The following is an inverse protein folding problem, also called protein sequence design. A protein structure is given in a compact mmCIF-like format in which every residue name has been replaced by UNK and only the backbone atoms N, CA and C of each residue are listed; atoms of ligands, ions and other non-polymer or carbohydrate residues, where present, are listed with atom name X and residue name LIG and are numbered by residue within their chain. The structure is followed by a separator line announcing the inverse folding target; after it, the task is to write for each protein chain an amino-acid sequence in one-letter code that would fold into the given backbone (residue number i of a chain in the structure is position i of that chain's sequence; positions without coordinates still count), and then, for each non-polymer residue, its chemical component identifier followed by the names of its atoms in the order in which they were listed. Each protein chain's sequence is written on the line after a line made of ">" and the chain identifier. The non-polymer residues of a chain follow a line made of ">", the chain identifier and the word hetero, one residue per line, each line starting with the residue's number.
data_IF_072544955039
#
_entry.id   IF_072544955039
#
_cell.length_a   1.000
_cell.length_b   1.000
_cell.length_c   1.000
_cell.angle_alpha   90.00
_cell.angle_beta   90.00
_cell.angle_gamma   90.00
#
_symmetry.space_group_name_H-M   'P 1'
#
loop_
_entity.id
_entity.type
_entity.pdbx_description
1 polymer ?
#
# COMPACT_ATOMS: atom_id res chain seq x y z
N UNK A 1 19.47 -28.99 42.92
CA UNK A 1 19.48 -27.71 42.07
C UNK A 1 19.91 -27.02 41.61
N UNK A 2 20.72 -26.90 40.09
CA UNK A 2 21.29 -25.60 39.84
C UNK A 2 20.85 -24.50 38.88
N UNK A 3 20.94 -23.68 39.55
CA UNK A 3 20.88 -22.15 39.23
C UNK A 3 21.36 -21.73 37.99
N UNK A 4 20.82 -22.10 37.26
CA UNK A 4 21.17 -21.55 35.54
C UNK A 4 21.98 -20.29 35.61
N UNK A 5 22.91 -19.86 35.72
CA UNK A 5 23.45 -18.87 35.55
C UNK A 5 23.09 -17.79 34.37
N UNK A 6 22.30 -16.83 34.46
CA UNK A 6 21.72 -15.96 33.78
C UNK A 6 23.05 -15.16 33.73
N UNK A 7 23.87 -15.08 32.79
CA UNK A 7 25.41 -13.75 32.39
C UNK A 7 23.93 -12.67 31.70
N UNK A 8 23.58 -12.01 31.86
CA UNK A 8 23.16 -10.70 30.92
C UNK A 8 24.02 -10.34 30.01
N UNK A 9 23.80 -11.17 28.57
CA UNK A 9 24.22 -10.28 27.65
C UNK A 9 24.12 -9.24 27.17
N UNK A 10 25.27 -8.30 26.90
CA UNK A 10 24.59 -7.22 26.19
C UNK A 10 23.84 -7.11 25.58
N UNK A 11 22.42 -6.69 25.37
CA UNK A 11 21.64 -6.20 24.40
C UNK A 11 22.41 -5.10 22.92
N UNK A 12 22.52 -5.85 22.34
CA UNK A 12 22.57 -5.33 20.86
C UNK A 12 21.65 -4.06 20.14
N UNK A 13 22.31 -2.86 21.10
CA UNK A 13 21.10 -1.85 20.61
C UNK A 13 21.02 -1.63 19.18
N UNK A 14 22.14 -1.99 18.17
CA UNK A 14 21.85 -2.15 16.85
C UNK A 14 21.32 -3.20 15.87
N UNK A 15 20.67 -4.11 16.62
CA UNK A 15 19.92 -4.91 16.16
C UNK A 15 18.77 -4.44 15.90
N UNK A 16 18.53 -4.22 14.64
CA UNK A 16 16.52 -4.19 14.23
C UNK A 16 15.69 -4.63 14.87
N UNK A 17 14.70 -4.02 15.50
CA UNK A 17 13.10 -5.00 15.84
C UNK A 17 12.84 -5.14 14.30
N UNK A 18 11.81 -6.40 14.91
CA UNK A 18 11.10 -6.81 13.42
C UNK A 18 9.28 -5.69 13.18
N UNK A 19 9.35 -5.27 12.75
CA UNK A 19 8.17 -4.64 12.67
C UNK A 19 6.93 -5.42 12.22
N UNK A 20 5.48 -5.37 13.30
CA UNK A 20 4.99 -6.04 13.33
C UNK A 20 3.48 -5.12 12.23
N UNK A 21 2.91 -5.44 10.98
CA UNK A 21 2.14 -4.48 10.32
C UNK A 21 1.03 -5.35 10.48
N UNK A 22 1.27 -6.00 11.30
CA UNK A 22 -0.92 -6.98 11.49
C UNK A 22 -1.00 -7.58 12.59
N UNK A 23 -2.26 -8.23 13.43
CA UNK A 23 -1.98 -8.79 14.06
C UNK A 23 -1.47 -9.90 14.16
N UNK A 24 -2.08 -10.43 12.94
CA UNK A 24 -2.22 -12.18 12.60
C UNK A 24 -0.84 -12.53 12.64
N UNK A 25 -0.12 -11.61 12.33
CA UNK A 25 1.70 -12.02 12.46
C UNK A 25 2.08 -12.54 13.71
N UNK A 26 1.10 -12.59 14.63
CA UNK A 26 1.46 -12.89 16.52
C UNK A 26 1.30 -14.18 16.40
N UNK A 27 0.67 -14.96 15.63
CA UNK A 27 0.33 -16.30 15.99
C UNK A 27 1.27 -17.42 16.04
N UNK A 28 2.47 -16.92 14.66
CA UNK A 28 3.19 -17.97 14.48
C UNK A 28 4.29 -17.90 15.53
N UNK A 29 4.06 -18.41 17.01
CA UNK A 29 4.69 -18.37 17.79
C UNK A 29 5.95 -20.12 17.15
N UNK A 30 7.29 -19.56 16.44
CA UNK A 30 8.46 -20.16 17.26
C UNK A 30 9.20 -19.54 16.70
N UNK A 31 10.27 -19.08 17.72
CA UNK A 31 11.36 -18.87 17.21
C UNK A 31 12.40 -19.99 18.37
N UNK A 32 14.10 -19.64 17.85
CA UNK A 32 14.64 -19.93 16.80
C UNK A 32 16.07 -21.49 17.04
N UNK A 33 15.66 -22.24 15.72
CA UNK A 33 16.58 -23.48 16.30
C UNK A 33 17.45 -22.72 15.23
N UNK A 34 19.32 -23.02 16.05
CA UNK A 34 20.33 -23.54 15.49
C UNK A 34 20.93 -22.98 14.28
N UNK A 35 21.77 -22.22 14.41
CA UNK A 35 23.20 -22.18 13.36
C UNK A 35 23.81 -23.59 12.91
N UNK A 36 23.74 -24.05 12.02
CA UNK A 36 24.62 -24.80 11.11
C UNK A 36 24.49 -25.43 10.08
N UNK A 37 25.58 -25.60 8.97
CA UNK A 37 25.54 -25.90 7.80
C UNK A 37 24.43 -25.34 6.38
N UNK A 38 25.21 -24.46 6.04
CA UNK A 38 24.53 -24.38 3.91
C UNK A 38 26.06 -24.30 2.94
N UNK A 39 27.35 -24.17 3.73
CA UNK A 39 28.96 -23.74 2.84
C UNK A 39 29.32 -25.05 1.88
N UNK A 40 27.99 -25.85 1.15
CA UNK A 40 27.96 -26.75 0.66
C UNK A 40 27.44 -26.74 -0.87
N UNK A 41 27.51 -25.78 -1.66
CA UNK A 41 27.11 -26.16 -3.26
C UNK A 41 28.00 -25.02 -4.35
N UNK A 42 29.14 -25.12 -3.87
CA UNK A 42 29.89 -24.75 -5.01
C UNK A 42 29.90 -25.45 -6.08
N UNK A 43 30.07 -25.29 -7.73
CA UNK A 43 30.03 -26.39 -8.86
C UNK A 43 28.89 -26.93 -8.88
N UNK A 44 28.36 -26.49 -10.26
CA UNK A 44 28.09 -26.51 -11.44
C UNK A 44 27.45 -25.63 -12.35
N UNK A 45 28.25 -25.13 -13.14
CA UNK A 45 28.65 -24.70 -14.71
C UNK A 45 27.35 -24.92 -15.39
N UNK A 46 27.06 -24.19 -16.42
CA UNK A 46 27.86 -23.13 -17.00
C UNK A 46 26.94 -22.22 -18.15
N UNK A 47 27.71 -21.30 -18.25
CA UNK A 47 27.60 -20.42 -19.66
C UNK A 47 25.92 -19.51 -19.75
N UNK A 48 25.98 -18.40 -19.32
CA UNK A 48 25.75 -17.43 -20.38
C UNK A 48 26.07 -15.91 -20.06
N UNK A 49 26.97 -15.46 -21.07
CA UNK A 49 27.07 -14.05 -21.31
C UNK A 49 26.47 -12.99 -20.95
N UNK A 50 26.61 -12.43 -20.02
CA UNK A 50 26.31 -10.99 -19.83
C UNK A 50 27.66 -10.51 -19.07
N UNK A 51 28.35 -10.01 -19.71
CA UNK A 51 28.99 -8.94 -18.79
C UNK A 51 28.64 -7.25 -18.68
N UNK A 52 27.14 -7.39 -17.32
CA UNK A 52 27.41 -6.24 -16.96
C UNK A 52 27.74 -6.34 -16.26
N UNK A 53 28.86 -4.83 -15.84
CA UNK A 53 29.93 -4.49 -15.04
C UNK A 53 29.07 -3.96 -14.02
N UNK A 54 29.71 -5.12 -12.69
CA UNK A 54 28.95 -5.10 -11.52
C UNK A 54 29.38 -3.29 -10.53
N UNK A 55 28.85 -2.79 -11.08
CA UNK A 55 29.16 -0.81 -9.72
C UNK A 55 28.88 -1.47 -8.68
N UNK A 56 30.04 -0.98 -7.91
CA UNK A 56 29.42 -2.08 -6.32
C UNK A 56 28.50 -1.15 -5.23
N UNK A 57 27.98 -2.02 -5.15
CA UNK A 57 26.67 -1.56 -4.50
C UNK A 57 26.44 -0.26 -3.60
N UNK A 58 25.80 0.51 -4.37
CA UNK A 58 25.30 1.63 -3.93
C UNK A 58 24.63 0.90 -2.97
N UNK A 59 24.43 1.83 -1.49
CA UNK A 59 23.18 1.53 -0.40
C UNK A 59 21.86 1.07 -0.89
N UNK A 60 21.55 0.13 -0.53
CA UNK A 60 20.09 -0.35 -0.70
C UNK A 60 19.14 0.67 -0.54
N UNK A 61 18.86 1.35 -1.26
CA UNK A 61 17.87 2.68 -0.76
C UNK A 61 16.56 1.83 -0.72
N UNK A 62 15.78 2.10 0.53
CA UNK A 62 14.50 1.56 0.52
C UNK A 62 13.82 2.19 -0.46
N UNK A 63 13.48 0.81 -0.75
CA UNK A 63 11.98 0.70 -1.92
C UNK A 63 11.04 1.48 -1.13
N UNK A 64 10.44 2.62 -2.13
CA UNK A 64 9.87 3.84 -1.79
C UNK A 64 8.23 2.76 -2.05
N UNK A 65 7.35 2.91 -1.06
CA UNK A 65 6.31 1.88 -1.15
C UNK A 65 5.16 2.70 -2.49
N UNK A 66 4.76 2.32 -3.00
CA UNK A 66 3.52 2.70 -3.60
C UNK A 66 2.29 2.68 -3.50
N UNK A 67 1.51 3.71 -4.13
CA UNK A 67 0.33 3.79 -3.41
C UNK A 67 -0.59 2.86 -4.16
N UNK A 68 -1.79 2.45 -3.32
CA UNK A 68 -3.15 1.20 -3.61
C UNK A 68 -4.37 2.26 -3.95
N UNK A 69 -4.46 1.34 -5.54
CA UNK A 69 -5.72 2.01 -5.56
C UNK A 69 -7.15 1.45 -5.36
N UNK A 70 -7.82 1.75 -5.83
CA UNK A 70 -9.44 1.35 -5.14
C UNK A 70 -10.57 1.43 -6.34
N UNK A 71 -11.86 0.42 -6.17
CA UNK A 71 -12.46 0.68 -7.35
C UNK A 71 -13.33 0.70 -6.50
N UNK A 72 -14.05 2.33 -6.95
CA UNK A 72 -15.43 2.11 -6.14
C UNK A 72 -16.70 1.43 -7.27
N UNK A 73 -17.64 0.32 -5.93
CA UNK A 73 -18.44 -0.57 -7.34
C UNK A 73 -19.70 0.85 -7.79
N UNK A 74 -19.77 1.82 -7.39
CA UNK A 74 -21.04 3.03 -7.63
C UNK A 74 -20.32 4.31 -8.59
N UNK A 75 -19.19 4.05 -8.93
CA UNK A 75 -18.41 4.97 -9.43
C UNK A 75 -19.69 5.22 -10.70
N UNK A 76 -19.56 4.55 -11.99
CA UNK A 76 -19.98 4.55 -12.73
C UNK A 76 -21.56 4.95 -12.57
N UNK A 77 -22.18 4.66 -11.62
CA UNK A 77 -23.40 5.28 -10.88
C UNK A 77 -23.62 6.44 -11.05
N UNK A 78 -22.84 7.19 -10.04
CA UNK A 78 -22.77 8.52 -9.60
C UNK A 78 -21.78 9.28 -10.68
N UNK A 79 -21.57 8.89 -11.24
CA UNK A 79 -21.18 9.94 -12.60
C UNK A 79 -21.43 9.43 -14.22
N UNK A 80 -22.00 10.05 -14.42
CA UNK A 80 -21.90 9.37 -15.79
C UNK A 80 -21.31 10.21 -17.30
N UNK A 81 -21.47 9.37 -17.90
CA UNK A 81 -19.86 9.68 -19.44
C UNK A 81 -20.52 10.63 -20.12
N UNK A 82 -20.68 11.66 -19.93
CA UNK A 82 -21.94 12.10 -21.01
C UNK A 82 -20.51 13.42 -21.71
N UNK A 83 -19.65 13.58 -21.20
CA UNK A 83 -18.17 14.18 -21.65
C UNK A 83 -18.12 14.09 -23.36
N UNK A 84 -18.52 14.69 -24.69
CA UNK A 84 -18.13 14.79 -25.89
C UNK A 84 -16.91 15.81 -26.24
N UNK A 85 -15.51 15.18 -26.40
CA UNK A 85 -14.14 15.65 -26.77
C UNK A 85 -14.55 16.47 -28.29
N UNK A 86 -14.15 18.07 -27.64
CA UNK A 86 -14.01 18.74 -28.55
C UNK A 86 -13.34 18.67 -29.85
N UNK A 87 -12.91 18.72 -31.28
CA UNK A 87 -12.21 18.73 -32.23
C UNK A 87 -11.17 19.68 -31.86
N UNK A 88 -11.25 20.73 -31.07
CA UNK A 88 -10.38 21.81 -30.91
C UNK A 88 -9.73 21.84 -29.25
N UNK A 89 -8.95 22.65 -28.34
CA UNK A 89 -8.26 22.82 -26.90
C UNK A 89 -9.79 23.80 -26.60
N UNK A 90 -10.17 22.94 -24.74
CA UNK A 90 -11.07 23.62 -24.06
C UNK A 90 -10.40 24.80 -23.97
N UNK A 91 -11.71 25.81 -24.28
CA UNK A 91 -11.01 27.39 -24.19
C UNK A 91 -12.48 27.54 -22.89
N UNK A 92 -12.36 27.71 -21.83
CA UNK A 92 -12.95 27.88 -20.38
C UNK A 92 -13.44 29.53 -20.38
N UNK A 93 -14.68 29.28 -20.72
CA UNK A 93 -15.11 30.67 -19.60
C UNK A 93 -15.31 30.81 -18.69
N UNK A 94 -15.28 31.68 -17.31
CA UNK A 94 -15.51 31.34 -15.99
C UNK A 94 -16.55 31.11 -15.45
N UNK A 95 -16.17 30.27 -14.76
CA UNK A 95 -17.45 28.76 -13.94
C UNK A 95 -18.45 29.12 -13.58
N UNK A 96 -19.10 30.51 -13.38
CA UNK A 96 -20.66 31.09 -12.76
C UNK A 96 -21.73 30.89 -13.76
N UNK A 97 -21.21 31.14 -15.29
CA UNK A 97 -22.15 31.42 -16.37
C UNK A 97 -23.31 30.28 -16.84
N UNK A 98 -22.87 29.39 -16.84
CA UNK A 98 -23.54 27.99 -17.87
C UNK A 98 -23.90 26.70 -16.95
N UNK A 99 -23.03 26.47 -16.04
CA UNK A 99 -23.77 25.08 -15.47
C UNK A 99 -25.15 25.32 -14.74
N UNK A 100 -25.80 24.76 -15.13
CA UNK A 100 -27.44 24.70 -14.10
C UNK A 100 -27.97 25.65 -13.59
N UNK A 101 -29.02 24.70 -12.84
CA UNK A 101 -29.88 25.71 -11.57
C UNK A 101 -29.08 25.40 -10.26
N UNK A 102 -28.32 26.42 -9.89
CA UNK A 102 -27.43 26.52 -8.89
C UNK A 102 -28.40 25.75 -7.51
N UNK A 103 -28.44 24.95 -6.84
CA UNK A 103 -28.37 23.90 -5.77
C UNK A 103 -27.81 23.92 -4.64
N UNK A 104 -28.58 24.77 -3.62
CA UNK A 104 -27.73 24.99 -2.39
C UNK A 104 -27.75 24.25 -1.69
N UNK A 105 -28.06 22.98 -1.44
CA UNK A 105 -28.42 21.97 -0.50
C UNK A 105 -28.75 20.84 -0.89
N UNK A 106 -27.34 19.74 -0.35
CA UNK A 106 -27.41 18.29 -0.91
C UNK A 106 -28.19 17.31 0.22
N UNK A 107 -29.55 16.94 -0.28
CA UNK A 107 -29.82 15.86 0.87
C UNK A 107 -29.14 15.05 1.63
N UNK A 108 -28.81 14.98 2.47
CA UNK A 108 -28.22 13.42 3.52
C UNK A 108 -29.03 12.40 3.50
N UNK A 109 -28.45 11.32 4.67
CA UNK A 109 -29.28 9.80 4.71
C UNK A 109 -30.60 10.05 5.29
N UNK A 110 -30.51 11.25 6.34
CA UNK A 110 -31.35 11.51 7.34
C UNK A 110 -32.51 11.90 6.85
N UNK A 111 -32.07 13.26 5.93
CA UNK A 111 -32.80 13.98 5.10
C UNK A 111 -34.46 13.12 3.87
N UNK A 112 -32.76 12.10 3.27
CA UNK A 112 -33.60 11.19 2.28
C UNK A 112 -34.96 9.93 3.22
N UNK A 113 -33.70 9.69 4.43
CA UNK A 113 -35.07 8.34 5.15
C UNK A 113 -36.53 9.34 5.76
N UNK A 114 -35.93 10.65 6.09
CA UNK A 114 -37.37 11.18 6.85
C UNK A 114 -38.37 11.72 5.69
N UNK A 115 -37.72 11.87 3.99
CA UNK A 115 -38.85 11.96 2.89
C UNK A 115 -39.50 10.75 2.25
N UNK A 116 -38.63 9.37 2.63
CA UNK A 116 -39.36 8.34 2.46
C UNK A 116 -40.41 8.00 3.57
N UNK A 117 -40.67 8.31 4.36
CA UNK A 117 -41.37 8.11 5.73
C UNK A 117 -42.39 8.94 5.57
N UNK A 118 -42.32 10.26 4.92
CA UNK A 118 -43.20 11.06 4.89
C UNK A 118 -44.16 11.29 3.94
N UNK A 119 -43.65 10.43 2.67
CA UNK A 119 -44.02 10.48 1.36
C UNK A 119 -45.00 9.11 1.36
N UNK A 120 -44.88 8.04 2.53
CA UNK A 120 -45.95 6.78 2.78
C UNK A 120 -47.41 7.56 2.81
#
# INVERSE_FOLDING_TARGET
>A
MSRLSFRPRPLDISKKLLIVKNFKDFEDEEAPTSTRTHMLRIAAEADNEVQVQQVPSKKAASEIPTPQFVVVDTYERDYSRTFSQPTSYLRARGARAEIGEFVEYDLDNEDEDWLQEFNK
#
